data_IF_996446873128
#
_entry.id   IF_996446873128
#
_cell.length_a   1.000
_cell.length_b   1.000
_cell.length_c   1.000
_cell.angle_alpha   90.00
_cell.angle_beta   90.00
_cell.angle_gamma   90.00
#
_symmetry.space_group_name_H-M   'P 1'
#
loop_
_entity.id
_entity.type
_entity.pdbx_description
1 polymer ?
#
# COMPACT_ATOMS: atom_id res chain seq x y z
N UNK A 1 -7.80 0.37 -4.57
CA UNK A 1 -7.37 -0.55 -3.31
C UNK A 1 -7.72 -0.31 -2.19
N UNK A 2 -6.59 0.38 -1.01
CA UNK A 2 -7.24 0.31 0.18
C UNK A 2 -8.48 0.03 0.92
N UNK A 3 -8.68 1.74 0.15
CA UNK A 3 -10.55 1.92 0.66
C UNK A 3 -11.44 0.89 0.55
N UNK A 4 -11.55 0.16 -0.52
CA UNK A 4 -11.85 -1.04 -0.76
C UNK A 4 -11.68 -1.89 0.23
N UNK A 5 -10.12 -2.25 0.09
CA UNK A 5 -9.94 -3.41 1.25
C UNK A 5 -10.46 -3.50 2.65
N UNK A 6 -10.42 -2.10 3.09
CA UNK A 6 -11.27 -2.15 4.29
C UNK A 6 -12.80 -2.09 4.45
N UNK A 7 -13.62 -1.72 3.17
CA UNK A 7 -14.99 -2.32 3.57
C UNK A 7 -15.25 -3.16 3.28
N UNK A 8 -14.44 -4.36 2.96
CA UNK A 8 -14.84 -5.99 2.33
C UNK A 8 -14.16 -6.29 3.95
N UNK A 9 -13.64 -6.14 4.58
CA UNK A 9 -13.28 -6.43 5.87
C UNK A 9 -11.55 -7.33 5.69
N UNK A 10 -10.93 -6.59 4.76
CA UNK A 10 -10.05 -7.44 4.49
C UNK A 10 -8.24 -6.42 4.79
N UNK A 11 -8.75 -5.71 5.79
CA UNK A 11 -7.55 -5.36 6.51
C UNK A 11 -6.56 -6.38 7.43
N UNK A 12 -6.78 -6.99 7.58
CA UNK A 12 -5.98 -8.47 7.96
C UNK A 12 -4.61 -8.74 6.39
N UNK A 13 -4.91 -8.38 5.78
CA UNK A 13 -4.42 -8.73 3.98
C UNK A 13 -3.91 -8.03 3.78
N UNK A 14 -4.63 -6.60 3.51
CA UNK A 14 -3.63 -5.61 3.49
C UNK A 14 -4.78 -3.94 3.71
N UNK A 15 -3.31 -2.94 4.63
CA UNK A 15 -4.60 -2.12 5.07
C UNK A 15 -3.57 -0.49 5.51
N UNK A 16 -4.04 0.17 5.88
CA UNK A 16 -3.40 1.72 6.04
C UNK A 16 -2.56 1.36 7.52
N UNK A 17 -1.59 1.65 8.02
CA UNK A 17 -0.84 1.50 9.23
C UNK A 17 -1.59 2.71 9.95
N UNK A 18 -1.84 2.40 11.38
CA UNK A 18 -1.97 3.71 12.19
C UNK A 18 -0.96 4.95 12.22
N UNK A 19 -0.87 5.94 12.10
CA UNK A 19 0.02 7.22 12.50
C UNK A 19 0.49 6.78 13.77
N UNK A 20 2.17 7.23 13.18
CA UNK A 20 3.29 6.46 14.38
C UNK A 20 3.31 7.41 15.79
N UNK A 21 2.97 8.51 15.42
CA UNK A 21 3.02 9.83 16.35
C UNK A 21 1.96 10.47 16.01
N UNK A 22 0.97 11.37 16.65
CA UNK A 22 0.18 12.59 16.79
C UNK A 22 0.87 13.46 15.48
N UNK A 23 -0.04 13.55 14.99
CA UNK A 23 0.89 14.52 14.00
C UNK A 23 1.42 14.33 12.77
N UNK A 24 1.88 13.46 12.56
CA UNK A 24 2.60 12.93 11.51
C UNK A 24 1.77 11.98 9.90
N UNK A 25 1.41 12.94 9.42
CA UNK A 25 0.81 12.69 7.91
C UNK A 25 1.05 11.86 7.13
N UNK A 26 2.44 11.25 7.36
CA UNK A 26 3.28 10.10 6.64
C UNK A 26 2.31 8.77 6.29
N UNK A 27 1.39 8.44 5.38
CA UNK A 27 0.44 7.19 5.20
C UNK A 27 1.22 6.72 4.62
N UNK A 28 1.24 4.84 5.05
CA UNK A 28 2.04 3.79 5.41
C UNK A 28 0.73 3.10 5.03
N UNK A 29 1.15 1.97 4.24
CA UNK A 29 0.23 0.70 4.23
C UNK A 29 1.06 -0.65 3.86
N UNK A 30 0.54 -1.57 4.67
CA UNK A 30 1.30 -2.78 4.75
C UNK A 30 0.39 -3.71 4.07
N UNK A 31 0.86 -4.86 3.39
CA UNK A 31 0.80 -6.27 2.36
C UNK A 31 0.73 -7.45 4.14
N UNK A 32 0.44 -7.66 5.03
CA UNK A 32 0.30 -8.21 5.70
C UNK A 32 0.31 -9.98 5.81
N UNK A 33 -0.22 -10.33 4.68
CA UNK A 33 -0.50 -12.19 4.01
C UNK A 33 -0.28 -11.28 2.60
N UNK A 34 0.73 -11.75 2.21
CA UNK A 34 1.20 -11.79 0.39
C UNK A 34 0.41 -12.80 -0.04
N UNK A 35 -0.19 -13.94 0.61
CA UNK A 35 -0.81 -15.32 -0.47
C UNK A 35 -2.03 -14.70 -0.75
N UNK A 36 -3.26 -14.35 0.40
CA UNK A 36 -4.27 -13.96 -0.08
C UNK A 36 -4.67 -12.45 -0.81
N UNK A 37 -3.38 -11.63 -0.50
CA UNK A 37 -3.65 -10.58 -1.50
C UNK A 37 -3.19 -10.93 -3.16
N UNK A 38 -2.42 -11.76 -2.85
CA UNK A 38 -2.11 -11.85 -4.66
C UNK A 38 -3.72 -12.71 -5.43
N UNK A 39 -3.91 -13.31 -4.44
CA UNK A 39 -5.12 -14.71 -4.64
C UNK A 39 -6.25 -13.42 -5.03
N UNK A 40 -6.36 -12.79 -3.83
CA UNK A 40 -7.86 -12.17 -3.90
C UNK A 40 -7.96 -10.56 -4.35
N UNK A 41 -7.22 -9.96 -3.95
CA UNK A 41 -7.03 -8.52 -4.16
C UNK A 41 -5.78 -7.93 -5.06
N UNK A 42 -4.98 -8.15 -5.44
CA UNK A 42 -4.00 -7.96 -6.48
C UNK A 42 -5.07 -8.01 -8.19
N UNK A 43 -5.77 -9.42 -8.69
CA UNK A 43 -6.20 -9.21 -9.36
C UNK A 43 -7.16 -8.59 -10.08
N UNK A 44 -8.00 -8.08 -8.49
CA UNK A 44 -9.03 -6.76 -8.83
C UNK A 44 -8.56 -5.52 -9.20
N UNK A 45 -7.29 -5.11 -8.83
CA UNK A 45 -6.97 -3.97 -8.56
C UNK A 45 -5.82 -4.10 -9.63
N UNK A 46 -4.84 -4.62 -10.18
CA UNK A 46 -4.06 -5.08 -11.14
C UNK A 46 -4.10 -6.05 -11.82
N UNK A 47 -4.82 -5.85 -13.08
CA UNK A 47 -5.23 -6.42 -13.91
C UNK A 47 -4.54 -7.61 -14.76
N UNK A 48 -3.02 -7.15 -14.83
CA UNK A 48 -1.75 -7.82 -15.59
C UNK A 48 -0.70 -8.23 -14.74
N UNK A 49 -1.33 -8.28 -13.28
CA UNK A 49 0.05 -8.85 -12.46
C UNK A 49 -0.66 -9.90 -11.28
N UNK A 50 0.10 -10.93 -11.56
CA UNK A 50 -0.14 -12.15 -10.92
C UNK A 50 0.86 -12.57 -10.00
N UNK A 51 2.00 -11.23 -9.22
CA UNK A 51 3.02 -11.58 -8.62
C UNK A 51 3.26 -10.81 -8.16
N UNK A 52 3.36 -10.42 -6.64
CA UNK A 52 3.80 -10.05 -5.80
C UNK A 52 4.72 -8.69 -6.07
N UNK A 53 6.06 -10.08 -6.83
CA UNK A 53 7.11 -9.16 -7.01
C UNK A 53 7.07 -8.23 -7.94
N UNK A 54 5.68 -8.42 -9.18
CA UNK A 54 5.40 -7.57 -10.09
C UNK A 54 4.92 -6.18 -9.29
N UNK A 55 3.91 -6.41 -8.58
CA UNK A 55 3.46 -5.03 -7.41
C UNK A 55 4.55 -4.39 -6.82
N UNK A 56 5.54 -4.97 -6.09
CA UNK A 56 6.79 -4.60 -5.69
C UNK A 56 7.48 -3.79 -7.04
N UNK A 57 7.38 -4.06 -8.17
CA UNK A 57 8.14 -3.57 -8.94
C UNK A 57 7.79 -2.21 -9.13
N UNK A 58 6.30 -2.37 -9.69
CA UNK A 58 5.24 -1.10 -9.74
C UNK A 58 5.62 0.25 -8.65
N UNK A 59 5.40 -0.38 -7.34
CA UNK A 59 5.72 0.47 -6.68
C UNK A 59 6.89 1.69 -6.28
N UNK A 60 7.98 0.34 -6.62
CA UNK A 60 9.35 1.34 -6.46
C UNK A 60 9.64 2.14 -7.90
N UNK A 61 8.72 1.79 -9.49
CA UNK A 61 8.55 2.53 -10.12
C UNK A 61 8.14 3.75 -9.90
N UNK A 62 6.89 3.77 -9.13
CA UNK A 62 5.98 4.99 -8.69
C UNK A 62 6.47 5.75 -7.67
N UNK A 63 8.38 5.69 -7.10
CA UNK A 63 9.19 6.14 -6.37
C UNK A 63 8.40 6.24 -4.74
N UNK A 64 7.44 4.42 -4.89
CA UNK A 64 7.36 4.22 -2.96
C UNK A 64 7.95 3.65 -2.25
N UNK A 65 8.94 3.97 -0.99
CA UNK A 65 9.88 3.32 -0.19
C UNK A 65 8.84 2.63 0.68
N UNK A 66 10.65 1.71 1.21
CA UNK A 66 9.84 0.23 1.56
C UNK A 66 10.63 0.48 2.67
N UNK A 67 9.70 0.45 4.11
CA UNK A 67 10.84 0.25 5.17
C UNK A 67 11.20 -0.48 5.50
N UNK A 68 12.20 -0.80 5.82
CA UNK A 68 13.09 -2.17 6.09
C UNK A 68 13.29 -2.46 7.45
N UNK A 69 12.95 -1.48 8.52
CA UNK A 69 13.81 -1.72 10.20
C UNK A 69 12.03 -1.47 10.73
N UNK A 70 12.04 -2.18 12.36
CA UNK A 70 11.48 -1.33 13.06
C UNK A 70 9.96 -2.37 13.28
N UNK A 71 8.90 -2.08 13.45
CA UNK A 71 7.66 -2.16 14.30
C UNK A 71 7.05 -2.39 12.34
N UNK A 72 7.20 -1.27 12.12
CA UNK A 72 6.24 -1.44 10.39
C UNK A 72 6.98 -1.98 9.37
N UNK A 73 7.94 -2.36 9.68
CA UNK A 73 9.02 -3.27 8.84
C UNK A 73 8.04 -4.21 7.40
N UNK A 74 8.31 -3.95 5.78
CA UNK A 74 7.55 -4.24 5.10
C UNK A 74 6.20 -3.50 4.69
N UNK A 75 6.28 -2.26 5.67
CA UNK A 75 5.25 -0.99 4.41
C UNK A 75 5.56 -0.24 4.15
N UNK A 76 4.84 0.34 3.24
CA UNK A 76 5.14 1.22 1.94
C UNK A 76 4.75 1.94 2.10
N UNK A 77 5.44 3.52 1.80
CA UNK A 77 4.89 5.03 1.67
C UNK A 77 5.52 5.78 0.32
N UNK A 78 4.42 6.78 0.29
CA UNK A 78 4.79 7.84 -0.80
C UNK A 78 4.46 9.25 -0.02
N UNK A 79 5.09 10.20 -0.12
CA UNK A 79 4.91 11.31 0.05
C UNK A 79 3.39 11.71 -0.57
N UNK A 80 2.89 11.61 -1.78
CA UNK A 80 1.50 12.38 -2.22
C UNK A 80 0.67 10.87 -2.34
N UNK A 81 0.41 9.89 -1.47
CA UNK A 81 0.10 8.90 -1.18
C UNK A 81 -0.58 8.88 -0.08
N UNK A 82 -1.67 9.75 -0.05
CA UNK A 82 -2.45 9.98 1.43
C UNK A 82 -3.67 9.54 1.47
N UNK A 83 -4.01 8.88 2.54
CA UNK A 83 -5.27 8.56 3.05
C UNK A 83 -6.50 9.17 2.26
N UNK A 84 -6.57 10.44 3.03
CA UNK A 84 -7.56 11.50 3.43
C UNK A 84 -7.17 12.49 2.37
N UNK A 85 -6.61 12.45 1.09
CA UNK A 85 -5.77 13.34 0.32
C UNK A 85 -5.78 12.85 -1.11
N UNK A 86 -6.60 11.39 -1.83
CA UNK A 86 -6.79 10.90 -2.89
C UNK A 86 -6.17 11.55 -4.12
N UNK A 87 -6.51 12.97 -4.06
CA UNK A 87 -5.93 13.75 -5.49
C UNK A 87 -4.51 14.05 -5.53
N UNK A 88 -4.00 13.93 -4.65
CA UNK A 88 -2.80 14.10 -4.22
C UNK A 88 -1.62 13.05 -5.22
N UNK A 89 -2.56 12.08 -5.25
CA UNK A 89 -2.17 10.51 -6.10
C UNK A 89 -1.92 11.08 -7.48
N UNK A 90 -2.20 12.41 -8.37
CA UNK A 90 -2.04 12.89 -9.72
C UNK A 90 -0.44 13.15 -9.90
N UNK A 91 0.18 13.32 -8.49
CA UNK A 91 1.62 13.98 -8.14
C UNK A 91 2.65 13.17 -8.32
N UNK A 92 1.65 11.96 -8.14
CA UNK A 92 2.92 10.51 -8.55
C UNK A 92 3.57 10.30 -9.96
N UNK A 93 5.00 10.67 -10.15
CA UNK A 93 5.74 10.62 -11.22
C UNK A 93 6.45 9.30 -11.36
N UNK A 94 6.50 8.58 -12.61
CA UNK A 94 7.40 7.36 -12.70
C UNK A 94 8.36 7.48 -13.57
#
# INVERSE_FOLDING_TARGET
MLRISKSEGNDSIVSWLPAPYPHTSSNRFKVHNVSEFVSNILPLFFSNQTKFKSFQRQLNLWGFLRIQNGPEKGAYYHKYFLQDSPDLCRLLTR
#
